data_IF_414098199081
#
_entry.id   IF_414098199081
#
_cell.length_a   1.000
_cell.length_b   1.000
_cell.length_c   1.000
_cell.angle_alpha   90.00
_cell.angle_beta   90.00
_cell.angle_gamma   90.00
#
_symmetry.space_group_name_H-M   'P 1'
#
loop_
_entity.id
_entity.type
_entity.pdbx_description
1 polymer ?
#
# COMPACT_ATOMS: atom_id res chain seq x y z
N UNK A 1 -20.70 -5.73 28.13
CA UNK A 1 -19.09 -5.44 28.36
C UNK A 1 -18.72 -4.29 27.11
N UNK A 2 -18.31 -3.20 27.54
CA UNK A 2 -17.39 -2.28 26.56
C UNK A 2 -16.34 -2.71 26.55
N UNK A 3 -15.39 -3.01 25.09
CA UNK A 3 -14.39 -3.72 24.48
C UNK A 3 -13.83 -1.80 24.79
N UNK A 4 -12.70 -1.94 25.63
CA UNK A 4 -12.21 -0.84 25.56
C UNK A 4 -11.28 -0.73 24.26
N UNK A 5 -11.34 0.54 23.61
CA UNK A 5 -10.93 0.81 22.44
C UNK A 5 -9.17 1.10 22.77
N UNK A 6 -7.91 -0.26 23.03
CA UNK A 6 -6.61 0.08 23.00
C UNK A 6 -6.27 1.13 21.63
N UNK A 7 -5.29 2.71 22.05
CA UNK A 7 -4.85 3.48 21.05
C UNK A 7 -4.59 2.22 19.67
N UNK A 8 -4.76 2.01 18.10
CA UNK A 8 -4.44 1.87 17.34
C UNK A 8 -2.64 1.28 17.84
N UNK A 9 -2.64 0.38 17.26
CA UNK A 9 -0.76 -0.25 17.03
C UNK A 9 -0.24 0.63 16.38
N UNK A 10 0.56 1.66 16.06
CA UNK A 10 1.35 1.99 15.07
C UNK A 10 1.96 1.09 14.53
N UNK A 11 1.83 0.58 12.94
CA UNK A 11 2.77 -0.17 12.32
C UNK A 11 4.47 0.45 13.12
N UNK A 12 5.27 -0.40 12.65
CA UNK A 12 6.82 0.09 12.87
C UNK A 12 7.15 1.09 11.12
N UNK A 13 6.70 0.30 10.66
CA UNK A 13 6.51 1.08 8.99
C UNK A 13 5.98 2.78 8.80
N UNK A 14 4.51 3.01 9.62
CA UNK A 14 4.41 4.19 9.51
C UNK A 14 4.88 4.99 10.75
N UNK A 15 5.50 4.48 11.83
CA UNK A 15 6.36 5.26 12.64
C UNK A 15 7.72 5.70 11.50
N UNK A 16 8.05 5.09 11.04
CA UNK A 16 9.25 5.10 10.40
C UNK A 16 9.31 6.35 9.19
N UNK A 17 8.07 6.12 8.51
CA UNK A 17 8.03 7.30 7.34
C UNK A 17 6.91 7.97 7.65
N UNK A 18 6.29 8.20 8.69
CA UNK A 18 5.09 9.31 8.76
C UNK A 18 4.02 9.06 8.11
N UNK A 19 3.33 7.74 7.73
CA UNK A 19 2.71 7.33 6.76
C UNK A 19 1.61 6.38 7.34
N UNK A 20 0.37 6.47 7.03
CA UNK A 20 -0.80 5.95 7.29
C UNK A 20 -1.29 4.67 6.51
N UNK A 21 -0.03 3.25 6.87
CA UNK A 21 -0.47 2.13 6.48
C UNK A 21 -0.90 1.19 6.82
N UNK A 22 -0.89 0.86 8.56
CA UNK A 22 -1.08 -0.08 9.08
C UNK A 22 -2.78 -0.16 9.08
N UNK A 23 -2.82 -1.55 9.96
CA UNK A 23 -4.18 -2.12 10.49
C UNK A 23 -5.01 -2.78 9.48
N UNK A 24 -5.79 -3.46 10.12
CA UNK A 24 -6.53 -4.62 8.99
C UNK A 24 -8.07 -3.89 9.00
N UNK A 25 -8.69 -3.46 8.14
CA UNK A 25 -10.18 -3.43 7.88
C UNK A 25 -10.92 -4.24 7.14
N UNK A 26 -11.86 -4.92 7.91
CA UNK A 26 -12.19 -6.09 7.18
C UNK A 26 -13.51 -5.41 6.58
N UNK A 27 -13.81 -6.26 5.27
CA UNK A 27 -14.47 -6.35 4.00
C UNK A 27 -15.68 -5.18 3.81
N UNK A 28 -16.53 -5.65 5.45
CA UNK A 28 -17.69 -5.08 5.49
C UNK A 28 -17.77 -3.53 6.06
N UNK A 29 -16.08 -3.12 6.28
CA UNK A 29 -16.20 -1.77 6.46
C UNK A 29 -15.51 -0.98 5.57
N UNK A 30 -15.54 -1.66 4.31
CA UNK A 30 -14.51 -0.93 3.03
C UNK A 30 -15.81 -0.75 1.95
N UNK A 31 -17.13 -0.46 2.29
CA UNK A 31 -18.28 -0.40 1.35
C UNK A 31 -18.30 1.48 0.96
N UNK A 32 -18.38 1.21 -0.63
CA UNK A 32 -18.37 2.36 -1.29
C UNK A 32 -19.36 2.67 -1.80
N UNK A 33 -20.42 1.79 -1.70
CA UNK A 33 -21.67 1.76 -2.38
C UNK A 33 -22.19 1.08 -3.80
N UNK A 34 -21.34 0.39 -4.41
CA UNK A 34 -20.90 -0.56 -4.93
C UNK A 34 -21.85 -1.58 -4.63
N UNK A 35 -22.34 -2.37 -6.27
CA UNK A 35 -23.34 -4.03 -5.68
C UNK A 35 -21.81 -4.58 -5.69
N UNK A 36 -20.72 -4.52 -5.89
CA UNK A 36 -19.63 -5.11 -5.79
C UNK A 36 -19.30 -5.38 -4.69
N UNK A 37 -19.05 -4.56 -3.17
CA UNK A 37 -18.41 -4.27 -2.04
C UNK A 37 -18.95 -5.68 -1.44
N UNK A 38 -19.63 -6.61 -2.42
CA UNK A 38 -20.10 -7.75 -1.29
C UNK A 38 -18.48 -8.81 -1.37
N UNK A 39 -18.07 -8.26 -2.56
CA UNK A 39 -16.52 -9.27 -3.08
C UNK A 39 -15.47 -8.88 -2.15
N UNK A 40 -15.49 -7.82 -1.16
CA UNK A 40 -14.36 -7.04 -1.08
C UNK A 40 -13.85 -8.23 0.47
N UNK A 41 -12.49 -8.62 1.08
CA UNK A 41 -12.32 -9.61 1.59
C UNK A 41 -11.62 -8.38 2.94
N UNK A 42 -10.96 -7.70 2.65
CA UNK A 42 -10.17 -6.74 3.46
C UNK A 42 -9.29 -6.20 2.93
N UNK A 43 -9.06 -4.81 3.62
CA UNK A 43 -7.62 -4.10 3.08
C UNK A 43 -6.44 -4.32 4.73
N UNK A 44 -5.26 -4.69 4.27
CA UNK A 44 -4.53 -5.12 5.22
C UNK A 44 -2.65 -4.46 4.42
N UNK A 45 -2.27 -3.22 4.59
CA UNK A 45 -1.01 -3.36 4.01
C UNK A 45 -0.16 -4.19 4.19
N UNK A 46 1.07 -3.96 3.06
CA UNK A 46 1.62 -5.01 2.35
C UNK A 46 3.15 -5.25 3.86
N UNK A 47 3.16 -6.83 3.53
CA UNK A 47 4.30 -6.32 4.70
C UNK A 47 5.37 -6.27 3.78
N UNK A 48 6.45 -5.18 4.22
CA UNK A 48 7.41 -4.93 3.64
C UNK A 48 8.71 -6.09 2.95
N UNK A 49 8.92 -6.76 3.84
CA UNK A 49 9.82 -7.95 3.69
C UNK A 49 8.91 -8.93 2.34
N UNK A 50 7.60 -9.05 2.59
CA UNK A 50 7.39 -9.79 1.63
C UNK A 50 7.68 -8.77 -0.01
N UNK A 51 7.09 -7.79 0.09
CA UNK A 51 7.52 -6.85 -1.13
C UNK A 51 9.13 -6.98 -1.50
N UNK A 52 9.74 -6.69 -0.86
CA UNK A 52 11.51 -6.79 -0.73
C UNK A 52 11.61 -8.09 -1.39
N UNK A 53 10.92 -9.58 -0.96
CA UNK A 53 11.54 -10.90 -1.31
C UNK A 53 10.98 -11.14 -2.87
N UNK A 54 9.83 -10.43 -3.04
CA UNK A 54 9.54 -10.20 -4.61
C UNK A 54 10.12 -9.60 -5.53
N UNK A 55 10.63 -8.27 -5.00
CA UNK A 55 10.95 -7.54 -6.07
C UNK A 55 12.47 -8.32 -6.16
N UNK A 56 13.04 -9.11 -5.24
CA UNK A 56 14.48 -9.49 -5.40
C UNK A 56 14.29 -11.18 -6.75
N UNK A 57 12.92 -11.45 -6.29
CA UNK A 57 12.58 -12.81 -7.19
C UNK A 57 12.70 -12.14 -8.43
N UNK A 58 11.88 -11.30 -8.84
CA UNK A 58 11.96 -10.36 -10.14
C UNK A 58 12.81 -9.81 -10.55
N UNK A 59 13.78 -9.22 -10.14
CA UNK A 59 15.19 -8.65 -10.33
C UNK A 59 15.69 -10.13 -10.69
N UNK A 60 15.87 -11.40 -10.31
CA UNK A 60 16.89 -12.52 -10.64
C UNK A 60 16.00 -13.56 -11.75
N UNK A 61 14.68 -12.69 -12.21
CA UNK A 61 14.15 -13.93 -13.40
C UNK A 61 14.70 -13.44 -14.92
N UNK A 62 14.96 -12.04 -15.10
CA UNK A 62 15.41 -12.02 -16.40
C UNK A 62 16.37 -11.72 -16.55
N UNK A 63 17.13 -10.87 -17.46
CA UNK A 63 18.17 -10.21 -17.90
C UNK A 63 18.14 -9.13 -16.99
N UNK A 64 18.92 -8.43 -15.76
CA UNK A 64 18.71 -7.80 -14.99
C UNK A 64 18.87 -6.33 -15.92
N UNK A 65 17.60 -5.85 -15.51
CA UNK A 65 17.53 -4.27 -16.51
C UNK A 65 16.98 -3.65 -14.86
N UNK A 66 17.47 -2.28 -15.18
CA UNK A 66 17.08 -1.71 -13.45
C UNK A 66 15.48 -0.95 -13.45
N UNK A 67 15.02 -0.76 -12.53
CA UNK A 67 13.62 -0.31 -12.42
C UNK A 67 13.41 0.75 -12.76
N UNK A 68 14.32 1.68 -13.51
CA UNK A 68 13.97 2.70 -13.95
C UNK A 68 13.48 2.43 -15.28
N UNK A 69 13.74 1.17 -16.14
CA UNK A 69 13.35 0.61 -17.36
C UNK A 69 12.05 0.41 -17.28
N UNK A 70 11.51 0.26 -16.05
CA UNK A 70 9.87 0.00 -16.25
C UNK A 70 8.74 0.63 -15.17
N UNK A 71 7.68 0.67 -15.44
CA UNK A 71 6.32 1.04 -14.77
C UNK A 71 5.90 0.41 -13.67
N UNK A 72 5.93 0.32 -12.39
CA UNK A 72 5.49 -0.04 -11.39
C UNK A 72 3.58 0.02 -11.46
N UNK A 73 2.91 -0.99 -11.62
CA UNK A 73 1.47 -0.36 -10.56
C UNK A 73 0.84 -1.84 -9.65
N UNK A 74 0.11 -0.77 -9.63
CA UNK A 74 -0.26 -1.19 -8.05
C UNK A 74 -1.87 -1.60 -8.15
N UNK A 75 -2.46 -2.60 -8.52
CA UNK A 75 -4.13 -3.10 -8.20
C UNK A 75 -4.57 -3.43 -7.20
N UNK A 76 -5.58 -2.69 -6.61
CA UNK A 76 -5.63 -2.68 -5.25
C UNK A 76 -4.85 -2.16 -3.96
N UNK A 77 -4.29 -0.91 -4.48
CA UNK A 77 -3.14 0.54 -3.69
C UNK A 77 -3.38 0.14 -2.35
N UNK A 78 -4.73 0.42 -1.76
CA UNK A 78 -5.21 0.66 -0.67
C UNK A 78 -4.76 1.76 -0.12
N UNK A 79 -3.92 2.20 0.89
CA UNK A 79 -3.31 3.03 1.48
C UNK A 79 -2.27 3.12 1.08
N UNK A 80 -1.45 2.74 0.12
CA UNK A 80 -0.29 2.80 -0.68
C UNK A 80 0.89 2.13 -0.11
N UNK A 81 1.27 1.74 0.52
CA UNK A 81 2.56 0.85 1.01
C UNK A 81 3.50 -0.03 -0.22
N UNK A 82 2.77 -0.42 -0.98
CA UNK A 82 4.00 -0.81 -2.01
C UNK A 82 4.01 0.19 -3.16
N UNK A 83 3.28 0.89 -3.43
CA UNK A 83 3.52 2.08 -4.15
C UNK A 83 4.29 2.94 -3.87
N UNK A 84 4.71 3.26 -1.80
CA UNK A 84 5.77 3.73 -1.29
C UNK A 84 6.98 2.88 -1.55
N UNK A 85 6.68 1.79 -1.08
CA UNK A 85 8.41 1.07 -1.29
C UNK A 85 8.84 0.91 -3.41
N UNK A 86 7.70 0.87 -3.87
CA UNK A 86 8.00 0.88 -5.15
C UNK A 86 8.82 2.45 -5.81
N UNK A 87 8.54 3.48 -5.66
CA UNK A 87 8.82 4.80 -5.43
C UNK A 87 10.26 4.75 -5.46
N UNK A 88 10.57 4.22 -4.28
CA UNK A 88 12.28 4.29 -3.18
C UNK A 88 13.16 3.08 -4.03
N UNK A 89 12.50 2.27 -4.95
CA UNK A 89 13.12 1.67 -6.12
C UNK A 89 13.58 2.22 -7.07
N UNK A 90 13.17 3.93 -7.59
CA UNK A 90 13.11 4.35 -8.50
C UNK A 90 12.70 4.04 -10.05
N UNK A 91 11.29 3.25 -9.92
CA UNK A 91 10.84 2.26 -11.08
C UNK A 91 10.02 4.18 -11.87
N UNK A 92 10.80 3.96 -13.25
CA UNK A 92 10.27 5.08 -13.98
C UNK A 92 8.60 5.85 -13.60
N UNK A 93 7.54 5.23 -13.59
CA UNK A 93 6.96 5.98 -12.93
C UNK A 93 5.88 4.69 -11.77
N UNK A 94 5.55 5.08 -10.45
CA UNK A 94 4.27 4.15 -9.88
C UNK A 94 2.84 4.79 -10.01
N UNK A 95 2.34 3.61 -9.85
CA UNK A 95 0.65 4.47 -10.62
C UNK A 95 -0.18 3.21 -9.57
N UNK A 96 -1.02 3.90 -8.45
CA UNK A 96 -1.62 2.93 -7.57
C UNK A 96 -3.51 3.05 -7.91
N UNK A 97 -3.83 2.21 -8.09
CA UNK A 97 -5.24 1.92 -8.44
C UNK A 97 -6.18 1.33 -7.58
N UNK A 98 -7.15 2.63 -6.99
CA UNK A 98 -8.23 1.51 -5.55
C UNK A 98 -9.08 2.07 -5.91
N UNK A 99 -10.18 1.68 -5.49
CA UNK A 99 -11.91 1.60 -5.65
C UNK A 99 -12.31 2.15 -4.48
N UNK A 100 -11.74 2.02 -3.34
CA UNK A 100 -12.32 3.07 -2.00
C UNK A 100 -11.39 4.12 -1.69
N UNK A 101 -12.02 5.35 -2.23
CA UNK A 101 -11.71 6.51 -2.40
C UNK A 101 -11.13 7.15 -1.04
N UNK A 102 -11.72 6.55 0.56
CA UNK A 102 -11.01 7.06 1.50
C UNK A 102 -9.69 6.39 1.31
N UNK A 103 -9.68 4.87 1.57
CA UNK A 103 -8.44 4.46 1.25
C UNK A 103 -7.13 5.27 0.00
N UNK A 104 -7.54 5.49 -0.84
CA UNK A 104 -6.96 6.40 -2.38
C UNK A 104 -6.33 8.25 -1.46
N UNK A 105 -7.46 8.35 -0.83
CA UNK A 105 -7.11 9.42 -0.39
C UNK A 105 -6.27 9.45 0.79
N UNK A 106 -6.23 8.33 1.58
CA UNK A 106 -5.29 8.58 2.56
C UNK A 106 -3.56 8.00 2.03
N UNK A 107 -4.09 7.20 0.39
CA UNK A 107 -2.99 6.90 -0.06
C UNK A 107 -1.86 8.00 -0.65
N UNK A 108 -2.74 9.29 -1.31
CA UNK A 108 -2.27 10.75 -1.49
C UNK A 108 -1.81 11.27 -0.77
N UNK A 109 -2.31 11.60 0.58
CA UNK A 109 -1.71 11.53 1.79
C UNK A 109 -0.35 11.39 1.99
N UNK A 110 -0.28 10.06 2.20
CA UNK A 110 0.99 9.46 2.55
C UNK A 110 2.16 9.45 1.58
N UNK A 111 1.40 9.58 -0.12
CA UNK A 111 3.05 10.61 -1.10
C UNK A 111 3.15 11.57 -0.67
N UNK A 112 2.15 11.99 -0.41
CA UNK A 112 2.42 13.54 -0.80
C UNK A 112 3.52 13.93 0.86
N UNK A 113 3.67 13.30 1.50
CA UNK A 113 4.44 12.93 2.74
C UNK A 113 5.61 12.83 2.41
N UNK A 114 6.11 11.75 0.98
CA UNK A 114 7.40 11.48 1.20
C UNK A 114 7.48 12.42 -0.10
N UNK A 115 8.89 13.06 0.37
CA UNK A 115 9.85 13.93 -0.14
C UNK A 115 10.54 12.59 -1.04
N UNK A 116 10.31 13.01 -2.42
CA UNK A 116 11.18 12.21 -3.40
C UNK A 116 12.91 12.54 -2.93
N UNK A 117 12.72 13.32 -2.17
CA UNK A 117 14.54 14.31 -2.15
C UNK A 117 14.67 15.14 -1.03
#
# INVERSE_FOLDING_TARGET
MARKQTAPVVHPFDAKYGTETGGLIPGPKLKTGHMHDRHNTAYHGTAPSLFAQLMERWQNTWTPVPPSDYAFVDVGAGKGRSSFLAARMHFRSVTGVELNPVLAGIAQENIARFAPY
#
